data_IF_942803891981
#
_entry.id   IF_942803891981
#
_cell.length_a   1.000
_cell.length_b   1.000
_cell.length_c   1.000
_cell.angle_alpha   90.00
_cell.angle_beta   90.00
_cell.angle_gamma   90.00
#
_symmetry.space_group_name_H-M   'P 1'
#
loop_
_entity.id
_entity.type
_entity.pdbx_description
1 polymer ?
#
# COMPACT_ATOMS: atom_id res chain seq x y z
N UNK A 1 -13.42 -6.05 -20.05
CA UNK A 1 -14.96 -7.08 -20.15
C UNK A 1 -16.48 -6.09 -20.28
N UNK A 2 -17.02 -6.58 -20.66
CA UNK A 2 -18.61 -5.84 -20.84
C UNK A 2 -19.53 -6.29 -20.55
N UNK A 3 -19.74 -7.32 -19.71
CA UNK A 3 -21.00 -7.61 -19.27
C UNK A 3 -21.05 -6.94 -18.01
N UNK A 4 -22.59 -6.87 -18.16
CA UNK A 4 -22.68 -6.03 -16.88
C UNK A 4 -22.50 -6.63 -15.41
N UNK A 5 -21.88 -7.59 -14.60
CA UNK A 5 -21.10 -8.60 -13.79
C UNK A 5 -19.32 -8.19 -14.34
N UNK A 6 -19.10 -7.40 -14.73
CA UNK A 6 -17.50 -7.34 -14.94
C UNK A 6 -17.12 -6.36 -13.96
N UNK A 7 -16.13 -6.55 -13.54
CA UNK A 7 -15.58 -5.86 -12.05
C UNK A 7 -14.89 -4.96 -12.43
N UNK A 8 -15.22 -3.96 -11.99
CA UNK A 8 -14.47 -2.34 -12.09
C UNK A 8 -13.41 -2.60 -11.23
N UNK A 9 -12.59 -1.25 -11.43
CA UNK A 9 -11.01 -0.69 -11.03
C UNK A 9 -10.14 -1.96 -10.94
N UNK A 10 -10.40 -3.15 -12.37
CA UNK A 10 -9.30 -3.78 -12.68
C UNK A 10 -8.39 -4.06 -13.15
N UNK A 11 -6.91 -3.43 -13.35
CA UNK A 11 -5.99 -3.78 -14.53
C UNK A 11 -5.83 -5.52 -14.73
N UNK A 12 -6.12 -5.66 -15.55
CA UNK A 12 -5.94 -7.30 -16.83
C UNK A 12 -4.79 -7.49 -17.71
N UNK A 13 -3.53 -7.75 -17.56
CA UNK A 13 -2.74 -8.36 -18.47
C UNK A 13 -2.55 -9.55 -18.84
N UNK A 14 -2.50 -9.51 -20.12
CA UNK A 14 -3.04 -10.67 -21.26
C UNK A 14 -2.03 -10.93 -21.95
N UNK A 15 -1.12 -12.32 -22.66
CA UNK A 15 -0.25 -12.82 -23.05
C UNK A 15 -0.38 -14.26 -23.56
N UNK A 16 0.08 -14.94 -25.18
CA UNK A 16 -0.13 -16.13 -25.25
C UNK A 16 -1.13 -17.18 -24.53
N UNK A 17 -2.38 -16.67 -24.24
CA UNK A 17 -3.48 -16.81 -23.69
C UNK A 17 -3.43 -17.37 -22.12
N UNK A 18 -2.39 -16.73 -21.80
CA UNK A 18 -2.33 -16.43 -19.79
C UNK A 18 -2.98 -15.22 -19.77
N UNK A 19 -3.80 -14.63 -18.68
CA UNK A 19 -4.51 -13.97 -18.17
C UNK A 19 -3.81 -13.50 -16.76
N UNK A 20 -3.36 -12.29 -16.08
CA UNK A 20 -3.43 -12.04 -14.70
C UNK A 20 -3.74 -10.96 -14.51
N UNK A 21 -4.36 -10.73 -12.98
CA UNK A 21 -4.41 -9.17 -12.53
C UNK A 21 -3.30 -8.50 -12.03
N UNK A 22 -3.49 -7.48 -12.28
CA UNK A 22 -2.11 -6.19 -11.90
C UNK A 22 -2.80 -5.59 -10.70
N UNK A 23 -2.36 -5.39 -9.54
CA UNK A 23 -2.59 -4.94 -7.92
C UNK A 23 -1.69 -3.85 -7.45
N UNK A 24 -2.18 -2.89 -7.00
CA UNK A 24 -1.26 -1.97 -6.28
C UNK A 24 -1.37 -2.18 -4.83
N UNK A 25 -0.50 -2.64 -3.81
CA UNK A 25 0.02 -3.08 -2.76
C UNK A 25 0.65 -2.24 -2.09
N UNK A 26 0.54 -1.59 -1.13
CA UNK A 26 0.85 -0.65 0.31
C UNK A 26 1.27 -1.44 0.97
N UNK A 27 2.97 -1.43 1.46
CA UNK A 27 3.46 -1.80 2.84
C UNK A 27 2.81 -1.08 3.94
N UNK A 28 2.77 -1.87 5.33
CA UNK A 28 2.58 -1.96 6.70
C UNK A 28 3.11 -0.11 7.12
N UNK A 29 4.39 -0.69 6.24
CA UNK A 29 5.06 1.53 6.51
C UNK A 29 5.62 1.66 7.77
N UNK A 30 5.81 3.29 8.14
CA UNK A 30 6.73 3.08 9.82
C UNK A 30 5.93 4.48 10.24
N UNK A 31 6.01 4.60 10.85
CA UNK A 31 5.77 6.13 11.65
C UNK A 31 6.57 6.60 12.22
N UNK A 32 7.28 7.63 12.18
CA UNK A 32 8.40 8.15 12.78
C UNK A 32 8.22 9.16 13.38
N UNK A 33 6.54 9.68 13.20
CA UNK A 33 6.43 10.88 14.69
C UNK A 33 6.48 12.06 13.68
N UNK A 34 6.08 13.31 14.64
CA UNK A 34 6.56 14.36 14.21
C UNK A 34 7.35 15.19 14.28
N UNK A 35 8.63 16.19 13.81
CA UNK A 35 9.20 17.04 14.37
C UNK A 35 10.75 16.20 14.00
N UNK A 36 11.79 16.30 14.97
CA UNK A 36 13.47 16.43 14.63
C UNK A 36 13.54 15.12 14.18
N UNK A 37 12.77 14.17 14.34
CA UNK A 37 13.22 12.69 13.84
C UNK A 37 12.42 12.94 12.11
N UNK A 38 12.16 13.37 11.47
CA UNK A 38 11.49 13.14 10.23
C UNK A 38 12.63 14.05 9.48
N UNK A 39 14.09 13.15 9.36
CA UNK A 39 14.91 12.99 8.59
C UNK A 39 15.23 12.03 7.70
N UNK A 40 16.06 12.15 6.74
CA UNK A 40 16.07 11.68 5.61
C UNK A 40 16.76 10.53 5.92
N UNK A 41 17.79 10.65 6.81
CA UNK A 41 18.89 9.62 7.20
C UNK A 41 17.79 8.51 8.45
N UNK A 42 16.93 9.00 9.07
CA UNK A 42 16.06 8.53 9.89
C UNK A 42 14.72 7.78 8.69
N UNK A 43 14.52 7.99 7.56
CA UNK A 43 13.99 7.36 7.02
C UNK A 43 14.47 6.08 6.08
N UNK A 44 16.26 6.26 5.96
CA UNK A 44 17.07 5.41 5.57
C UNK A 44 17.47 4.35 6.03
N UNK A 45 17.43 4.45 7.46
CA UNK A 45 17.11 3.35 8.44
C UNK A 45 16.86 2.87 9.06
N UNK A 46 15.27 2.83 8.39
CA UNK A 46 14.05 2.18 8.45
C UNK A 46 13.75 1.08 6.87
N UNK A 47 14.02 1.77 6.75
CA UNK A 47 13.93 1.46 4.71
C UNK A 47 13.82 -0.46 4.79
N UNK A 48 14.47 -0.92 5.59
CA UNK A 48 14.12 -2.39 4.99
C UNK A 48 12.80 -2.86 5.62
N UNK A 49 12.28 -2.44 6.75
CA UNK A 49 10.57 -1.90 7.23
C UNK A 49 9.62 -1.11 6.69
N UNK A 50 10.11 -0.07 5.70
CA UNK A 50 9.20 0.83 4.87
C UNK A 50 8.70 -0.36 3.83
N UNK A 51 9.80 -1.11 3.62
CA UNK A 51 9.73 -1.90 1.84
C UNK A 51 9.25 -3.50 2.49
N UNK A 52 8.93 -4.03 3.90
CA UNK A 52 8.31 -4.98 4.01
C UNK A 52 6.86 -5.21 3.83
N UNK A 53 7.04 -5.93 2.96
CA UNK A 53 5.45 -7.00 2.22
C UNK A 53 4.67 -7.81 2.75
N UNK A 54 5.38 -8.47 3.85
CA UNK A 54 4.53 -9.45 4.85
C UNK A 54 3.18 -9.16 5.01
N UNK A 55 3.06 -7.69 5.83
CA UNK A 55 1.66 -7.32 5.73
C UNK A 55 0.99 -6.26 4.91
N UNK A 56 1.54 -6.39 3.84
CA UNK A 56 1.04 -5.27 2.55
C UNK A 56 -0.13 -5.11 2.55
N UNK A 57 -1.00 -4.45 2.39
CA UNK A 57 -2.67 -4.34 1.74
C UNK A 57 -2.65 -3.82 0.56
N UNK A 58 -4.06 -4.02 -0.34
CA UNK A 58 -4.47 -3.66 -1.47
C UNK A 58 -5.00 -2.09 -1.06
N UNK A 59 -4.53 -1.38 -1.95
CA UNK A 59 -5.10 0.22 -2.01
C UNK A 59 -5.93 -0.20 -3.53
N UNK A 60 -7.36 -0.21 -2.88
CA UNK A 60 -8.29 -0.07 -4.08
C UNK A 60 -8.77 0.63 -4.53
N UNK A 61 -9.24 2.22 -3.50
CA UNK A 61 -9.46 3.43 -3.84
C UNK A 61 -8.89 4.07 -2.92
N UNK A 62 -8.91 5.20 -3.63
CA UNK A 62 -8.39 6.80 -3.01
C UNK A 62 -7.87 6.81 -1.47
N UNK A 63 -9.40 6.48 -0.99
CA UNK A 63 -9.71 7.09 0.49
C UNK A 63 -8.56 5.45 1.11
N UNK A 64 -8.29 4.15 1.08
CA UNK A 64 -7.65 3.14 1.50
C UNK A 64 -6.35 3.73 2.31
N UNK A 65 -5.49 4.37 1.08
CA UNK A 65 -4.30 4.91 1.42
C UNK A 65 -4.24 6.02 2.55
N UNK A 66 -5.08 6.79 2.86
CA UNK A 66 -5.36 7.67 4.14
C UNK A 66 -5.97 7.13 5.37
N UNK A 67 -7.16 6.05 5.20
CA UNK A 67 -7.49 5.16 6.40
C UNK A 67 -6.30 4.46 6.90
N UNK A 68 -5.24 3.29 5.91
CA UNK A 68 -4.46 3.17 6.64
C UNK A 68 -2.87 4.03 7.38
N UNK A 69 -2.46 5.39 7.03
CA UNK A 69 -1.94 6.05 7.54
C UNK A 69 -2.28 6.33 8.59
N UNK A 70 -4.02 6.84 8.68
CA UNK A 70 -4.40 6.64 10.14
C UNK A 70 -4.31 5.99 11.18
N UNK A 71 -4.64 4.28 10.73
CA UNK A 71 -4.43 3.21 11.80
C UNK A 71 -2.67 2.93 11.92
N UNK A 72 -2.00 3.18 11.26
CA UNK A 72 -0.71 3.04 11.58
C UNK A 72 -0.51 4.37 12.65
N UNK A 73 -0.57 5.59 12.15
CA UNK A 73 -0.67 6.76 13.68
C UNK A 73 -1.65 6.20 14.99
N UNK A 74 -2.79 5.55 15.13
CA UNK A 74 -3.17 5.14 16.23
C UNK A 74 -2.57 3.86 17.18
N UNK A 75 -2.10 2.94 16.12
CA UNK A 75 -1.34 2.10 16.72
C UNK A 75 0.04 2.23 17.54
N UNK A 76 0.53 3.38 16.85
CA UNK A 76 1.76 3.68 17.36
C UNK A 76 1.93 4.63 18.63
N UNK A 77 0.31 4.86 18.95
CA UNK A 77 0.05 5.65 20.17
C UNK A 77 0.00 4.25 21.26
N UNK A 78 -0.22 3.25 21.29
CA UNK A 78 -0.31 2.38 22.24
C UNK A 78 1.01 1.95 22.85
#
# INVERSE_FOLDING_TARGET
>A
MVSEDAPTGVIIAAGAGVFTRVMIHETKGVYLGTGEEMTAENIQANWDQISDMTDATLCYQGGDQSMKAFTLIQESKK
#
